data_IF_271359959709
#
_entry.id   IF_271359959709
#
_cell.length_a   1.000
_cell.length_b   1.000
_cell.length_c   1.000
_cell.angle_alpha   90.00
_cell.angle_beta   90.00
_cell.angle_gamma   90.00
#
_symmetry.space_group_name_H-M   'P 1'
#
loop_
_entity.id
_entity.type
_entity.pdbx_description
1 polymer ?
#
# COMPACT_ATOMS: atom_id res chain seq x y z
N UNK A 1 10.07 -1.91 9.45
CA UNK A 1 9.16 -2.70 8.39
C UNK A 1 9.59 -1.84 7.25
N UNK A 2 8.66 -2.57 5.74
CA UNK A 2 8.49 -1.51 4.73
C UNK A 2 6.78 -2.15 3.89
N UNK A 3 6.43 -0.97 3.52
CA UNK A 3 5.56 -1.11 2.87
C UNK A 3 5.48 -0.91 0.83
N UNK A 4 5.15 -2.03 0.32
CA UNK A 4 5.58 -1.57 -1.21
C UNK A 4 4.57 -1.81 -1.95
N UNK A 5 4.14 -0.68 -2.84
CA UNK A 5 2.92 -0.94 -3.60
C UNK A 5 3.32 -0.61 -4.89
N UNK A 6 2.71 -2.08 -5.71
CA UNK A 6 3.03 -2.15 -7.46
C UNK A 6 2.25 -1.58 -7.86
N UNK A 7 2.38 -1.22 -9.19
CA UNK A 7 1.58 -1.92 -10.59
C UNK A 7 1.04 -3.03 -10.64
N UNK A 8 -0.15 -3.38 -11.05
CA UNK A 8 -0.19 -4.43 -11.49
C UNK A 8 -0.86 -4.41 -13.05
N UNK A 9 0.34 -4.77 -13.93
CA UNK A 9 0.31 -4.27 -15.31
C UNK A 9 0.42 -5.60 -15.92
N UNK A 10 -0.12 -6.34 -16.15
CA UNK A 10 -0.50 -8.15 -16.90
C UNK A 10 0.01 -7.98 -18.56
N UNK A 11 -0.57 -6.45 -18.59
CA UNK A 11 -0.21 -6.25 -20.55
C UNK A 11 0.62 -5.30 -20.95
N UNK A 12 1.66 -5.09 -19.65
CA UNK A 12 2.57 -4.31 -19.93
C UNK A 12 1.93 -2.82 -20.75
N UNK A 13 0.79 -1.82 -20.08
CA UNK A 13 0.69 -0.48 -20.72
C UNK A 13 2.21 0.35 -20.25
N UNK A 14 2.62 0.63 -19.19
CA UNK A 14 3.54 1.49 -18.90
C UNK A 14 4.09 1.72 -19.97
N UNK A 15 4.61 0.07 -20.59
CA UNK A 15 5.63 0.00 -22.30
C UNK A 15 4.89 1.00 -23.20
N UNK A 16 3.65 1.05 -23.54
CA UNK A 16 3.25 1.48 -24.64
C UNK A 16 2.55 3.02 -24.38
N UNK A 17 3.14 3.91 -23.15
CA UNK A 17 2.77 5.48 -23.33
C UNK A 17 3.96 5.99 -23.30
N UNK A 18 4.21 7.55 -23.19
CA UNK A 18 5.05 8.27 -22.90
C UNK A 18 4.78 8.77 -21.84
N UNK A 19 6.30 8.95 -21.57
CA UNK A 19 6.11 10.35 -20.12
C UNK A 19 5.50 11.32 -20.10
N UNK A 20 5.15 11.69 -21.20
CA UNK A 20 3.80 13.12 -20.51
C UNK A 20 2.44 12.05 -20.37
N UNK A 21 2.39 11.40 -20.14
CA UNK A 21 1.16 10.02 -19.91
C UNK A 21 1.63 9.65 -18.42
N UNK A 22 2.87 9.12 -18.17
CA UNK A 22 2.95 8.15 -17.23
C UNK A 22 3.93 8.97 -15.79
N UNK A 23 3.97 10.19 -15.82
CA UNK A 23 4.48 11.21 -15.12
C UNK A 23 3.68 11.62 -14.52
N UNK A 24 3.20 12.24 -14.96
CA UNK A 24 1.86 12.93 -13.98
C UNK A 24 0.71 12.47 -13.67
N UNK A 25 0.49 10.64 -13.99
CA UNK A 25 0.13 9.76 -13.28
C UNK A 25 0.93 9.59 -12.30
N UNK A 26 1.85 9.08 -11.73
CA UNK A 26 2.72 8.75 -10.63
C UNK A 26 2.46 10.02 -9.75
N UNK A 27 2.79 11.17 -10.48
CA UNK A 27 2.62 11.90 -9.58
C UNK A 27 1.23 12.99 -8.53
N UNK A 28 0.63 11.95 -9.08
CA UNK A 28 -1.21 12.26 -8.26
C UNK A 28 -1.42 11.09 -7.79
N UNK A 29 -0.59 9.84 -7.97
CA UNK A 29 -0.24 8.29 -6.88
C UNK A 29 0.21 9.13 -6.29
N UNK A 30 1.80 9.81 -6.26
CA UNK A 30 2.18 10.16 -5.07
C UNK A 30 1.40 11.33 -3.91
N UNK A 31 1.10 12.20 -4.63
CA UNK A 31 -0.01 13.11 -3.61
C UNK A 31 -0.89 12.51 -3.19
N UNK A 32 -1.91 11.04 -3.47
CA UNK A 32 -2.84 10.33 -2.77
C UNK A 32 -1.92 9.56 -1.44
N UNK A 33 -0.51 8.97 -1.87
CA UNK A 33 -0.12 8.44 -0.79
C UNK A 33 0.48 9.18 -0.17
N UNK A 34 1.22 10.66 0.07
CA UNK A 34 1.36 11.77 0.78
C UNK A 34 -0.05 11.87 1.94
N UNK A 35 -0.72 12.29 1.45
CA UNK A 35 -2.79 12.58 2.19
C UNK A 35 -2.59 11.58 2.80
N UNK A 36 -2.74 10.07 2.27
CA UNK A 36 -2.77 9.42 3.27
C UNK A 36 -1.58 8.67 4.38
N UNK A 37 -0.48 8.99 4.05
CA UNK A 37 0.29 9.33 4.88
C UNK A 37 -0.16 10.31 6.38
N UNK A 38 -0.01 11.43 5.77
CA UNK A 38 -0.22 12.36 6.65
C UNK A 38 -1.58 12.01 7.93
N UNK A 39 -2.82 11.53 7.34
CA UNK A 39 -3.64 11.37 7.57
C UNK A 39 -3.73 10.01 8.40
N UNK A 40 -3.04 8.93 8.55
CA UNK A 40 -2.67 7.99 8.99
C UNK A 40 -1.78 8.37 10.21
N UNK A 41 -1.10 9.04 9.94
CA UNK A 41 -0.24 9.32 11.29
C UNK A 41 -0.56 10.27 12.37
N UNK A 42 -1.79 11.09 12.09
CA UNK A 42 -2.35 11.93 13.25
C UNK A 42 -3.00 10.78 13.42
N UNK A 43 -4.34 9.98 12.65
CA UNK A 43 -4.76 9.00 13.56
C UNK A 43 -3.92 8.30 14.68
N UNK A 44 -2.54 7.69 13.98
CA UNK A 44 -1.68 6.93 14.88
C UNK A 44 -1.22 7.54 15.85
N UNK A 45 -1.25 8.47 15.97
CA UNK A 45 -0.64 9.59 17.03
C UNK A 45 1.21 9.37 17.04
N UNK A 46 1.44 9.41 15.64
CA UNK A 46 2.83 9.34 15.13
C UNK A 46 3.17 10.31 14.12
N UNK A 47 4.87 10.73 14.31
CA UNK A 47 5.17 11.69 13.56
C UNK A 47 5.37 11.93 12.30
N UNK A 48 5.16 12.49 11.53
CA UNK A 48 5.32 12.19 9.55
C UNK A 48 6.47 12.01 9.39
N UNK A 49 7.73 12.32 10.32
CA UNK A 49 8.94 12.04 10.53
C UNK A 49 9.78 10.32 10.77
N UNK A 50 8.47 9.98 11.41
CA UNK A 50 8.55 8.22 11.73
C UNK A 50 8.41 7.19 10.36
N UNK A 51 7.85 8.14 8.86
CA UNK A 51 7.86 7.42 8.05
C UNK A 51 8.58 7.79 6.63
N UNK A 52 9.04 6.78 6.18
CA UNK A 52 10.56 7.42 5.34
C UNK A 52 10.12 6.85 4.03
N UNK A 53 9.81 7.73 3.22
CA UNK A 53 9.82 7.62 1.74
C UNK A 53 11.09 7.11 0.98
N UNK A 54 11.45 5.91 0.64
CA UNK A 54 12.28 5.15 0.19
C UNK A 54 12.47 5.20 -1.43
N UNK A 55 11.40 5.05 -1.90
CA UNK A 55 10.80 5.54 -3.49
C UNK A 55 9.60 6.08 -3.30
N UNK A 56 9.66 7.83 -3.75
CA UNK A 56 8.07 7.91 -4.36
C UNK A 56 7.88 7.44 -5.45
N UNK A 57 6.78 7.39 -6.00
CA UNK A 57 5.76 6.61 -7.29
C UNK A 57 6.80 6.68 -8.43
N UNK A 58 7.05 6.09 -9.28
CA UNK A 58 7.88 5.78 -10.80
C UNK A 58 7.32 4.38 -11.00
N UNK A 59 7.30 4.20 -12.37
CA UNK A 59 7.37 2.73 -12.91
C UNK A 59 7.11 1.57 -12.28
N UNK A 60 7.88 1.17 -11.50
CA UNK A 60 7.95 0.05 -10.51
C UNK A 60 6.97 0.02 -9.15
N UNK A 61 6.32 1.51 -8.94
CA UNK A 61 5.66 1.85 -7.94
C UNK A 61 6.44 2.96 -7.11
N UNK A 62 5.81 2.27 -5.09
CA UNK A 62 6.69 3.08 -4.24
C UNK A 62 6.71 2.32 -3.11
N UNK A 63 7.90 2.90 -2.33
CA UNK A 63 8.42 2.05 -0.92
C UNK A 63 8.68 2.85 0.37
N UNK A 64 7.86 3.20 1.47
CA UNK A 64 7.71 3.32 2.67
C UNK A 64 8.85 2.70 3.46
N UNK A 65 9.28 2.80 4.51
CA UNK A 65 9.64 2.25 6.11
C UNK A 65 9.49 2.73 7.09
N UNK A 66 9.21 1.89 8.15
CA UNK A 66 9.11 3.01 9.36
C UNK A 66 9.86 1.90 10.22
N UNK A 67 10.36 2.37 11.44
CA UNK A 67 10.80 1.64 12.62
C UNK A 67 10.34 0.50 13.17
N UNK A 68 10.58 -0.74 13.60
CA UNK A 68 9.48 -1.37 13.72
C UNK A 68 9.24 -1.19 15.13
N UNK A 69 10.03 -0.79 15.90
CA UNK A 69 9.58 -0.73 17.68
C UNK A 69 9.03 0.98 17.37
N UNK A 70 8.69 1.47 16.37
CA UNK A 70 7.71 2.88 16.69
C UNK A 70 6.31 2.36 17.14
N UNK A 71 5.50 2.91 18.32
CA UNK A 71 4.67 2.31 18.37
C UNK A 71 3.26 2.11 17.34
N UNK A 72 2.46 1.13 17.60
CA UNK A 72 1.35 1.12 16.20
C UNK A 72 1.75 1.09 14.76
N UNK A 73 3.18 0.86 15.08
CA UNK A 73 3.83 0.94 13.37
C UNK A 73 2.90 0.20 12.23
N UNK A 74 2.91 -1.15 12.52
CA UNK A 74 2.22 -1.89 11.74
C UNK A 74 1.21 -1.63 11.14
N UNK A 75 0.33 -1.37 12.08
CA UNK A 75 -1.43 -0.85 12.21
C UNK A 75 -1.24 0.39 11.54
N UNK A 76 -0.24 1.13 11.23
CA UNK A 76 -0.53 2.48 10.85
C UNK A 76 -0.10 2.31 9.26
N UNK A 77 1.01 1.76 8.89
CA UNK A 77 1.59 1.07 7.46
C UNK A 77 0.76 0.36 6.63
N UNK A 78 -0.44 -0.63 7.59
CA UNK A 78 -1.05 -1.28 7.31
C UNK A 78 -2.76 -0.62 6.61
N UNK A 79 -2.92 1.08 7.35
CA UNK A 79 -4.07 1.25 7.35
C UNK A 79 -3.44 2.39 6.05
N UNK A 80 -2.56 2.89 5.97
CA UNK A 80 -2.10 3.65 4.33
C UNK A 80 -1.59 3.09 3.15
N UNK A 81 -1.54 1.85 3.42
CA UNK A 81 -1.91 0.96 2.24
C UNK A 81 -3.79 0.69 1.83
N UNK A 82 -4.76 0.59 3.09
CA UNK A 82 -5.55 0.55 2.47
C UNK A 82 -6.26 1.80 2.34
N UNK A 83 -6.34 3.07 2.67
CA UNK A 83 -6.29 4.02 2.14
C UNK A 83 -5.99 4.51 0.73
N UNK A 84 -4.65 4.53 0.77
CA UNK A 84 -4.27 4.48 -0.49
C UNK A 84 -5.13 3.38 -1.56
N UNK A 85 -4.91 2.43 -1.46
CA UNK A 85 -5.95 1.39 -2.65
C UNK A 85 -7.17 1.70 -2.85
N UNK A 86 -8.08 2.28 -2.25
CA UNK A 86 -9.22 2.84 -1.91
C UNK A 86 -9.44 3.59 -3.05
N UNK A 87 -8.31 4.93 -2.26
CA UNK A 87 -8.45 6.51 -3.34
C UNK A 87 -7.79 5.37 -4.89
N UNK A 88 -6.94 4.87 -5.08
CA UNK A 88 -6.29 3.95 -6.26
C UNK A 88 -7.57 3.45 -7.09
N UNK A 89 -9.13 3.01 -6.31
CA UNK A 89 -9.84 2.23 -7.02
C UNK A 89 -10.99 3.45 -7.18
N UNK A 90 -11.28 4.62 -6.47
CA UNK A 90 -11.73 5.62 -7.13
C UNK A 90 -11.16 6.53 -8.33
N UNK A 91 -9.75 6.34 -8.83
CA UNK A 91 -9.06 6.68 -9.83
C UNK A 91 -9.33 5.78 -10.83
N UNK A 92 -9.09 4.88 -10.86
CA UNK A 92 -8.94 3.55 -11.70
C UNK A 92 -10.27 3.71 -12.44
N UNK A 93 -11.36 3.88 -11.76
CA UNK A 93 -12.91 3.74 -12.02
C UNK A 93 -13.34 4.85 -13.29
N UNK A 94 -12.64 6.12 -12.67
CA UNK A 94 -13.02 7.42 -13.37
C UNK A 94 -12.27 7.81 -13.82
N UNK A 95 -10.83 7.30 -14.32
CA UNK A 95 -9.94 7.30 -15.11
C UNK A 95 -10.11 6.28 -16.67
N UNK A 96 -10.90 5.35 -16.24
CA UNK A 96 -11.64 4.47 -17.27
C UNK A 96 -13.20 4.60 -17.88
N UNK A 97 -13.16 5.19 -17.47
CA UNK A 97 -14.91 6.15 -17.90
C UNK A 97 -14.24 6.80 -18.85
N UNK A 98 -13.24 7.64 -18.13
CA UNK A 98 -12.84 8.99 -19.27
C UNK A 98 -11.72 8.90 -20.46
N UNK A 99 -11.89 7.34 -20.48
CA UNK A 99 -10.41 6.64 -21.24
C UNK A 99 -9.29 7.20 -20.84
N UNK A 100 -8.63 7.46 -19.88
CA UNK A 100 -7.45 7.86 -19.76
C UNK A 100 -6.41 6.79 -19.36
N UNK A 101 -5.40 6.37 -18.96
CA UNK A 101 -4.19 5.66 -18.39
C UNK A 101 -4.29 5.58 -17.15
N UNK A 102 -4.88 4.47 -16.69
CA UNK A 102 -4.87 4.28 -15.13
C UNK A 102 -4.13 2.63 -14.96
N UNK A 103 -3.63 2.49 -14.17
CA UNK A 103 -3.45 0.70 -13.60
C UNK A 103 -3.65 0.60 -12.29
N UNK A 104 -4.44 -1.11 -11.89
CA UNK A 104 -4.65 -1.16 -10.37
C UNK A 104 -3.14 -1.17 -9.58
N UNK A 105 -3.62 -1.84 -8.05
CA UNK A 105 -2.62 -1.87 -7.29
C UNK A 105 -2.41 -3.12 -6.83
N UNK A 106 -1.17 -3.56 -6.12
CA UNK A 106 -0.92 -4.42 -4.92
C UNK A 106 -0.13 -4.01 -4.29
N UNK A 107 -0.31 -4.41 -2.70
CA UNK A 107 1.03 -3.95 -1.96
C UNK A 107 1.43 -5.02 -0.92
N UNK A 108 2.27 -5.39 -0.35
CA UNK A 108 3.20 -6.13 0.52
C UNK A 108 3.81 -5.54 1.74
N UNK A 109 3.76 -5.83 2.64
CA UNK A 109 3.93 -5.10 4.10
C UNK A 109 4.66 -6.34 4.86
N UNK A 110 6.18 -5.83 5.03
CA UNK A 110 7.02 -7.12 5.71
C UNK A 110 8.27 -6.14 6.25
N UNK A 111 8.48 -6.88 7.03
CA UNK A 111 9.80 -7.01 7.68
C UNK A 111 11.16 -7.45 7.08
N UNK A 112 12.63 -7.40 7.36
CA UNK A 112 13.07 -8.38 7.09
C UNK A 112 13.58 -9.68 6.90
N UNK A 113 13.70 -10.69 6.10
CA UNK A 113 14.06 -12.14 6.44
C UNK A 113 15.56 -12.53 5.81
N UNK A 114 15.72 -12.70 7.49
CA UNK A 114 17.12 -13.06 7.60
C UNK A 114 17.75 -14.71 6.88
N UNK A 115 16.76 -15.41 7.26
CA UNK A 115 16.80 -16.52 6.17
C UNK A 115 17.50 -16.53 5.07
N UNK A 116 16.86 -15.91 4.03
CA UNK A 116 16.35 -15.36 3.05
C UNK A 116 17.72 -14.32 2.48
N UNK A 117 18.10 -13.64 3.51
CA UNK A 117 19.12 -12.42 3.54
C UNK A 117 18.47 -11.17 2.68
N UNK A 118 17.14 -11.01 3.03
CA UNK A 118 16.07 -10.07 2.78
C UNK A 118 16.17 -9.14 3.55
N UNK A 119 16.34 -7.54 3.07
CA UNK A 119 16.28 -6.83 3.88
C UNK A 119 14.54 -6.52 3.76
N UNK A 120 13.68 -5.36 4.76
CA UNK A 120 12.45 -5.27 4.82
C UNK A 120 11.99 -4.94 3.42
N UNK A 121 12.66 -4.40 3.06
CA UNK A 121 12.42 -3.36 1.27
C UNK A 121 12.20 -4.84 0.30
N UNK A 122 13.30 -5.25 0.22
CA UNK A 122 13.42 -6.64 -0.36
C UNK A 122 12.46 -7.43 -0.61
N UNK A 123 11.78 -8.19 0.87
CA UNK A 123 11.03 -8.68 1.34
C UNK A 123 9.60 -8.26 0.69
N UNK A 124 9.68 -7.24 1.04
CA UNK A 124 8.09 -6.30 0.92
C UNK A 124 7.89 -6.51 -1.24
N UNK A 125 8.84 -6.25 -1.31
CA UNK A 125 8.72 -6.25 -3.22
C UNK A 125 8.75 -7.77 -3.47
N UNK A 126 9.47 -8.40 -3.38
CA UNK A 126 9.51 -9.80 -3.48
C UNK A 126 7.85 -10.60 -3.01
N UNK A 127 7.16 -10.18 -1.89
CA UNK A 127 5.74 -10.54 -1.74
C UNK A 127 4.64 -9.66 -2.54
N UNK A 128 4.97 -8.83 -2.83
CA UNK A 128 3.66 -8.17 -3.49
C UNK A 128 4.00 -9.04 -5.35
N UNK A 129 5.42 -9.01 -5.67
CA UNK A 129 5.38 -9.87 -7.16
C UNK A 129 3.74 -11.29 -7.34
N UNK A 130 4.09 -11.45 -6.35
CA UNK A 130 3.33 -12.84 -6.08
C UNK A 130 1.38 -12.27 -6.07
N UNK A 131 1.20 -11.55 -6.18
CA UNK A 131 -0.45 -10.76 -5.70
C UNK A 131 -0.71 -10.08 -7.28
N UNK A 132 -1.96 -10.56 -7.61
CA UNK A 132 -2.99 -9.96 -8.32
C UNK A 132 -3.09 -8.30 -8.08
N UNK A 133 -4.23 -8.03 -9.02
CA UNK A 133 -4.16 -6.64 -8.78
C UNK A 133 -5.71 -6.79 -7.38
N UNK A 134 -5.64 -5.59 -6.65
CA UNK A 134 -6.24 -5.54 -5.52
C UNK A 134 -5.82 -6.29 -4.52
N UNK A 135 -5.02 -7.50 -4.66
CA UNK A 135 -4.25 -8.28 -3.58
C UNK A 135 -3.26 -7.27 -2.52
N UNK A 136 -3.62 -7.77 -1.57
CA UNK A 136 -2.55 -6.92 -0.34
C UNK A 136 -1.98 -8.42 0.61
N UNK A 137 -0.61 -8.32 1.15
CA UNK A 137 -0.10 -9.41 1.80
C UNK A 137 0.56 -8.89 2.70
N UNK A 138 0.95 -9.37 3.72
CA UNK A 138 2.03 -9.11 5.07
C UNK A 138 2.79 -10.58 5.76
N UNK A 139 4.12 -9.87 5.71
CA UNK A 139 4.63 -11.15 6.42
C UNK A 139 5.52 -10.20 7.70
N UNK A 140 4.82 -10.63 8.64
CA UNK A 140 5.25 -9.67 9.73
C UNK A 140 5.25 -10.79 11.13
N UNK A 141 6.56 -10.37 12.16
CA UNK A 141 6.45 -11.32 13.62
C UNK A 141 4.82 -11.38 14.03
N UNK A 142 5.24 -12.14 14.89
CA UNK A 142 3.86 -12.48 16.11
C UNK A 142 3.07 -10.91 16.46
N UNK A 143 4.54 -10.10 16.99
CA UNK A 143 4.24 -8.99 18.01
C UNK A 143 3.47 -8.37 17.08
N UNK A 144 4.03 -7.91 15.68
CA UNK A 144 3.59 -6.91 14.81
C UNK A 144 2.27 -7.75 14.34
N UNK A 145 2.35 -8.67 13.65
CA UNK A 145 1.03 -9.44 13.64
C UNK A 145 0.09 -8.98 13.97
N UNK A 146 0.51 -8.90 15.60
CA UNK A 146 -1.00 -8.87 16.32
C UNK A 146 -1.61 -7.33 16.59
N UNK A 147 -0.64 -6.51 16.06
CA UNK A 147 -1.80 -5.28 15.61
C UNK A 147 -2.73 -4.99 14.92
N UNK A 148 -2.59 -6.30 13.48
CA UNK A 148 -3.28 -6.70 12.36
C UNK A 148 -4.34 -7.43 12.45
N UNK A 149 -4.23 -8.43 13.19
CA UNK A 149 -4.89 -9.97 13.63
C UNK A 149 -6.38 -9.81 14.39
N UNK A 150 -6.35 -8.59 14.76
CA UNK A 150 -7.59 -8.02 15.87
C UNK A 150 -8.78 -7.44 14.52
N UNK A 151 -8.04 -6.74 13.77
CA UNK A 151 -8.90 -5.99 12.62
C UNK A 151 -8.63 -6.77 11.57
N UNK A 152 -8.21 -7.60 10.73
CA UNK A 152 -7.98 -7.37 9.30
C UNK A 152 -7.94 -9.00 9.61
N UNK A 153 -8.80 -9.73 8.64
CA UNK A 153 -8.69 -11.30 7.91
C UNK A 153 -7.80 -11.39 7.08
N UNK A 154 -6.95 -12.41 7.94
CA UNK A 154 -5.81 -12.73 7.53
C UNK A 154 -5.85 -14.42 7.09
N UNK A 155 -5.34 -14.48 6.41
CA UNK A 155 -5.76 -15.80 5.21
C UNK A 155 -4.08 -16.38 4.49
N UNK A 156 -3.70 -17.69 5.16
CA UNK A 156 -2.40 -18.02 4.95
C UNK A 156 -2.50 -17.82 2.76
N UNK A 157 -1.51 -17.78 2.37
CA UNK A 157 -0.76 -17.87 1.09
C UNK A 157 -1.00 -19.07 0.41
N UNK A 158 -1.75 -18.96 -0.80
CA UNK A 158 -2.08 -20.19 -1.62
C UNK A 158 -0.71 -20.70 -2.21
N UNK A 159 -0.83 -21.89 -1.62
CA UNK A 159 0.67 -22.70 -2.74
C UNK A 159 2.52 -21.81 -2.27
N UNK A 160 2.29 -21.81 -1.08
CA UNK A 160 3.84 -20.95 -0.77
C UNK A 160 4.97 -21.98 -1.35
N UNK A 161 5.86 -21.27 -2.03
CA UNK A 161 7.01 -21.88 -2.91
C UNK A 161 8.25 -21.59 -2.18
N UNK A 162 8.32 -20.35 -0.87
CA UNK A 162 9.42 -20.20 -0.32
C UNK A 162 9.25 -19.94 0.94
N UNK A 163 10.85 -19.83 1.50
CA UNK A 163 9.99 -19.21 3.83
C UNK A 163 9.60 -17.64 3.43
N UNK A 164 9.33 -17.13 2.76
CA UNK A 164 8.64 -15.41 2.95
C UNK A 164 7.32 -16.05 2.53
N UNK A 165 7.05 -16.86 1.79
CA UNK A 165 5.35 -16.90 1.59
C UNK A 165 4.45 -17.56 2.64
N UNK A 166 5.57 -18.90 2.59
CA UNK A 166 4.80 -19.98 4.19
C UNK A 166 4.42 -19.63 5.28
N UNK A 167 5.11 -17.88 6.14
CA UNK A 167 4.94 -17.35 6.50
C UNK A 167 3.95 -16.06 6.52
N UNK A 168 3.44 -15.87 5.20
CA UNK A 168 3.16 -14.51 5.14
C UNK A 168 1.43 -14.91 4.72
N UNK A 169 0.72 -13.89 5.12
CA UNK A 169 -1.02 -13.76 4.90
C UNK A 169 -1.43 -12.94 3.68
N UNK A 170 -2.09 -13.45 3.21
CA UNK A 170 -3.29 -12.46 2.33
C UNK A 170 -4.25 -11.86 3.54
N UNK A 171 -4.38 -10.30 2.40
CA UNK A 171 -5.30 -9.62 3.68
C UNK A 171 -6.51 -9.64 2.83
N UNK A 172 -7.62 -10.56 3.36
CA UNK A 172 -8.52 -10.55 3.04
C UNK A 172 -10.04 -9.66 2.55
N UNK A 173 -10.31 -8.62 4.12
CA UNK A 173 -11.19 -8.06 4.67
C UNK A 173 -10.26 -7.47 5.77
N UNK A 174 -11.65 -6.58 6.07
CA UNK A 174 -11.21 -6.20 7.90
C UNK A 174 -12.28 -5.83 8.29
N UNK A 175 -12.54 -5.39 10.10
CA UNK A 175 -13.64 -5.44 10.88
C UNK A 175 -14.08 -3.88 10.07
N UNK A 176 -16.02 -3.72 10.17
CA UNK A 176 -16.29 -2.80 9.93
C UNK A 176 -16.17 -1.61 10.81
N UNK A 177 -15.20 -1.18 11.95
CA UNK A 177 -14.93 -0.76 12.17
C UNK A 177 -13.70 0.60 11.83
N UNK A 178 -12.87 -0.64 11.23
CA UNK A 178 -11.74 -0.75 9.94
C UNK A 178 -12.00 0.26 9.07
N UNK A 179 -13.00 -0.61 8.38
CA UNK A 179 -13.48 -0.23 7.14
C UNK A 179 -13.69 1.10 6.86
N UNK A 180 -14.81 1.17 7.88
CA UNK A 180 -15.50 3.01 8.33
C UNK A 180 -14.41 4.20 8.81
N UNK A 181 -12.96 3.85 9.14
CA UNK A 181 -11.95 4.49 9.40
C UNK A 181 -11.47 4.64 8.09
N UNK A 182 -11.26 3.64 7.26
CA UNK A 182 -10.47 3.99 5.90
C UNK A 182 -11.24 4.75 5.06
N UNK A 183 -12.82 4.36 5.16
CA UNK A 183 -13.10 5.15 4.09
C UNK A 183 -13.70 6.41 4.44
N UNK A 184 -13.81 6.66 5.64
CA UNK A 184 -13.46 8.23 5.91
C UNK A 184 -12.37 8.91 5.92
N UNK A 185 -11.22 8.26 6.17
CA UNK A 185 -10.02 9.20 5.32
C UNK A 185 -9.68 9.28 4.20
N UNK A 186 -10.13 8.30 3.05
CA UNK A 186 -10.42 8.62 1.58
C UNK A 186 -11.39 10.01 1.48
N UNK A 187 -12.45 9.49 1.91
CA UNK A 187 -13.63 10.72 2.00
C UNK A 187 -12.67 12.43 2.50
N UNK A 188 -12.40 12.52 3.11
CA UNK A 188 -11.75 13.18 3.30
C UNK A 188 -10.42 13.61 2.40
N UNK A 189 -9.84 13.01 2.05
CA UNK A 189 -8.69 13.12 1.22
C UNK A 189 -9.26 13.69 -0.30
N UNK A 190 -10.59 12.96 -1.10
CA UNK A 190 -10.97 13.42 -1.69
C UNK A 190 -11.70 15.16 -2.00
N UNK A 191 -12.39 15.09 -0.78
CA UNK A 191 -13.14 16.27 -0.11
C UNK A 191 -11.72 17.87 -0.42
N UNK A 192 -10.72 17.10 -0.03
CA UNK A 192 -9.69 18.20 0.23
C UNK A 192 -9.07 18.61 -1.62
N UNK A 193 -8.94 17.85 -2.00
CA UNK A 193 -9.30 18.14 -3.49
C UNK A 193 -10.03 18.88 -4.35
N UNK A 194 -11.02 19.39 -3.95
CA UNK A 194 -12.45 19.78 -4.48
C UNK A 194 -12.18 21.75 -4.04
N UNK A 195 -11.61 21.42 -2.74
CA UNK A 195 -11.64 22.97 -1.84
C UNK A 195 -10.33 23.73 -2.33
N UNK A 196 -9.37 22.86 -3.17
CA UNK A 196 -8.53 23.74 -3.64
C UNK A 196 -8.96 24.23 -4.96
N UNK A 197 -9.79 23.58 -5.72
CA UNK A 197 -10.22 24.00 -7.21
C UNK A 197 -11.06 25.25 -6.99
N UNK A 198 -11.73 26.00 -6.13
CA UNK A 198 -12.55 26.95 -6.07
C UNK A 198 -11.51 27.73 -5.87
#
# INVERSE_FOLDING_TARGET
IALNIQFYDPKQLLDTVTQSVSVPYFSLCQIFLNKSIELCVQHYKLNRSDIQTVQPFHEDGATLSIAANTPNAAACMAMIGTVFQLLSEVLYKRYREEKRFVLQTRSGLSTAVEAMQLSAVQAAERLVHQLSARENAVHLPNELLDQLSAHYELVSMPNPTNVLMRHAFMVNGMDSQSAELAQSLRTEILKGKHSKAS
#
